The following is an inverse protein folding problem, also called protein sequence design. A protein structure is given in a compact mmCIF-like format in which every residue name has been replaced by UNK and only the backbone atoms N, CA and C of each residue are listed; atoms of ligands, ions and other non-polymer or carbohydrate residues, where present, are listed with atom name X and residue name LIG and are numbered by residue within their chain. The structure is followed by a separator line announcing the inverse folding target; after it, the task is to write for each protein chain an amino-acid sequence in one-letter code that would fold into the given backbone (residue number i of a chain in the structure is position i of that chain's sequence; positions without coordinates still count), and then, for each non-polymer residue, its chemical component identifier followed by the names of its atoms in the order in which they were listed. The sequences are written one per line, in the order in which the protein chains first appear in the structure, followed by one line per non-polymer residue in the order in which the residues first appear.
data_IF_865616190539
#
_entry.id   IF_865616190539
#
_cell.length_a   1.000
_cell.length_b   1.000
_cell.length_c   1.000
_cell.angle_alpha   90.00
_cell.angle_beta   90.00
_cell.angle_gamma   90.00
#
_symmetry.space_group_name_H-M   'P 1'
#
loop_
_entity.id
_entity.type
_entity.pdbx_description
1 polymer ?
#
# COMPACT_ATOMS: atom_id res chain seq x y z
N UNK A 1 -16.89 35.04 15.60
CA UNK A 1 -18.02 34.84 15.20
C UNK A 1 -18.40 34.01 15.97
N UNK A 2 -19.46 33.63 16.02
CA UNK A 2 -20.50 32.42 16.86
C UNK A 2 -21.14 31.52 15.59
N UNK A 3 -20.86 30.42 15.48
CA UNK A 3 -21.55 29.50 14.45
C UNK A 3 -22.79 29.10 15.46
N UNK A 4 -23.73 28.94 14.71
CA UNK A 4 -25.58 28.46 15.33
C UNK A 4 -25.63 27.20 14.42
N UNK A 5 -26.33 26.51 15.60
CA UNK A 5 -26.38 25.21 14.87
C UNK A 5 -27.11 24.85 13.58
N UNK A 6 -28.03 25.95 13.09
CA UNK A 6 -28.65 26.39 11.91
C UNK A 6 -27.64 26.61 10.86
N UNK A 7 -26.24 27.00 11.02
CA UNK A 7 -25.35 26.96 9.83
C UNK A 7 -24.83 25.80 10.06
N UNK A 8 -24.65 24.40 10.44
CA UNK A 8 -23.89 23.07 9.78
C UNK A 8 -25.23 21.95 9.73
N UNK A 9 -27.00 22.45 9.62
CA UNK A 9 -27.46 21.48 9.01
C UNK A 9 -27.63 21.00 7.91
N UNK A 10 -27.35 21.79 6.72
CA UNK A 10 -27.56 22.15 5.57
C UNK A 10 -26.09 20.57 5.30
N UNK A 11 -24.72 21.10 5.91
CA UNK A 11 -23.83 19.90 5.72
C UNK A 11 -23.74 18.94 6.49
N UNK A 12 -22.90 18.20 5.61
CA UNK A 12 -22.41 16.70 5.84
C UNK A 12 -20.70 16.92 6.28
N UNK A 13 -20.49 16.33 7.60
CA UNK A 13 -19.15 15.98 7.80
C UNK A 13 -18.70 14.88 7.85
N UNK A 14 -17.49 14.99 7.67
CA UNK A 14 -16.49 13.41 7.45
C UNK A 14 -16.01 13.21 8.64
N UNK A 15 -15.95 12.49 9.56
CA UNK A 15 -15.09 12.03 10.48
C UNK A 15 -14.50 10.74 9.73
N UNK A 16 -13.10 10.86 9.75
CA UNK A 16 -12.39 9.31 9.54
C UNK A 16 -11.53 9.21 10.79
N UNK A 17 -11.25 7.53 10.60
CA UNK A 17 -10.80 6.84 12.06
C UNK A 17 -10.07 5.24 11.58
N UNK A 18 -9.79 5.11 12.70
CA UNK A 18 -9.22 3.13 12.20
C UNK A 18 -10.38 2.90 12.68
N UNK A 19 -10.22 1.29 12.16
CA UNK A 19 -11.43 0.19 12.49
C UNK A 19 -12.42 0.90 13.80
N UNK A 20 -11.62 0.77 14.54
CA UNK A 20 -12.29 0.36 16.42
C UNK A 20 -12.80 2.13 16.57
N UNK A 21 -12.32 3.07 15.60
CA UNK A 21 -12.92 4.92 15.56
C UNK A 21 -14.37 4.50 15.28
N UNK A 22 -14.00 3.97 13.55
CA UNK A 22 -15.61 4.09 12.70
C UNK A 22 -16.44 3.12 13.10
N UNK A 23 -16.09 2.02 14.24
CA UNK A 23 -17.11 1.40 14.86
C UNK A 23 -17.83 1.77 16.11
N UNK A 24 -16.79 2.64 16.74
CA UNK A 24 -17.36 3.45 17.86
C UNK A 24 -18.40 5.04 17.31
N UNK A 25 -18.07 5.37 16.15
CA UNK A 25 -18.84 6.31 15.29
C UNK A 25 -20.22 5.72 15.52
N UNK A 26 -20.10 4.63 14.42
CA UNK A 26 -21.17 4.13 14.23
C UNK A 26 -22.45 3.43 15.48
N UNK A 27 -21.75 3.07 16.57
CA UNK A 27 -22.48 2.64 17.69
C UNK A 27 -23.45 3.54 18.39
N UNK A 28 -22.55 5.08 18.32
CA UNK A 28 -22.64 6.31 18.89
C UNK A 28 -23.83 6.63 18.47
N UNK A 29 -23.82 6.92 17.13
CA UNK A 29 -25.15 7.66 15.73
C UNK A 29 -26.20 6.27 15.99
N UNK A 30 -26.27 4.79 16.13
CA UNK A 30 -27.62 4.08 16.41
C UNK A 30 -27.86 4.31 17.55
N UNK A 31 -27.17 4.55 19.14
CA UNK A 31 -27.70 5.17 20.23
C UNK A 31 -28.37 6.25 20.10
N UNK A 32 -28.23 7.22 19.36
CA UNK A 32 -28.53 8.44 19.23
C UNK A 32 -29.86 8.57 18.12
N UNK A 33 -29.83 7.63 17.32
CA UNK A 33 -30.66 7.56 16.18
C UNK A 33 -32.25 8.24 16.76
N UNK A 34 -32.62 7.98 17.70
CA UNK A 34 -34.24 8.05 18.28
C UNK A 34 -34.18 10.18 18.71
N UNK A 35 -32.79 10.59 18.67
CA UNK A 35 -32.97 11.66 19.14
C UNK A 35 -33.39 12.79 18.00
N UNK A 36 -34.72 13.74 18.57
CA UNK A 36 -35.35 14.73 17.38
C UNK A 36 -34.13 15.94 16.61
N UNK A 37 -33.53 16.02 17.58
CA UNK A 37 -32.04 17.26 17.08
C UNK A 37 -31.19 16.50 15.84
N UNK A 38 -31.35 16.87 14.64
CA UNK A 38 -30.68 15.99 13.96
C UNK A 38 -28.57 16.19 14.05
N UNK A 39 -28.52 17.40 14.93
CA UNK A 39 -27.26 18.19 15.17
C UNK A 39 -27.00 16.94 16.23
N UNK A 40 -27.73 16.48 17.33
CA UNK A 40 -27.67 16.09 18.83
C UNK A 40 -27.34 14.76 18.47
N UNK A 41 -28.15 14.26 17.34
CA UNK A 41 -28.31 12.58 16.92
C UNK A 41 -27.15 12.09 15.93
N UNK A 42 -25.89 13.34 15.73
CA UNK A 42 -24.90 13.20 14.82
C UNK A 42 -25.28 12.41 13.24
N UNK A 43 -26.69 12.95 13.20
CA UNK A 43 -26.93 12.37 11.57
C UNK A 43 -25.83 13.18 10.78
N UNK A 44 -25.58 14.76 10.70
CA UNK A 44 -24.80 14.94 9.66
C UNK A 44 -23.07 14.50 9.48
N UNK A 45 -23.05 13.44 10.87
CA UNK A 45 -21.61 13.05 10.92
C UNK A 45 -21.13 11.88 9.78
N UNK A 46 -20.98 11.95 9.06
CA UNK A 46 -20.59 10.34 8.04
C UNK A 46 -19.08 9.68 8.69
N UNK A 47 -19.14 8.83 9.14
CA UNK A 47 -18.46 7.92 9.14
C UNK A 47 -17.30 7.50 8.49
N UNK A 48 -15.87 7.81 8.46
CA UNK A 48 -14.96 7.05 6.82
C UNK A 48 -13.43 6.15 7.48
N UNK A 49 -14.07 5.23 7.28
CA UNK A 49 -12.60 3.74 7.34
C UNK A 49 -11.27 4.61 7.04
N UNK A 50 -10.64 4.85 7.59
CA UNK A 50 -9.34 5.76 6.82
C UNK A 50 -8.21 4.23 7.13
N UNK A 51 -7.70 3.88 5.66
CA UNK A 51 -7.04 2.85 5.18
C UNK A 51 -5.68 2.56 5.76
N UNK A 52 -5.08 3.53 6.60
CA UNK A 52 -3.80 3.96 6.79
C UNK A 52 -3.45 2.93 7.89
N UNK A 53 -4.16 2.32 8.67
CA UNK A 53 -3.92 1.31 9.64
C UNK A 53 -3.92 -0.18 9.09
N UNK A 54 -4.65 -0.28 8.02
CA UNK A 54 -4.93 -1.34 7.23
C UNK A 54 -3.66 -1.11 6.55
N UNK A 55 -3.28 -0.46 6.03
CA UNK A 55 -1.85 -0.38 4.97
C UNK A 55 -0.43 -0.57 5.90
N UNK A 56 -0.69 0.00 7.03
CA UNK A 56 0.49 -0.61 7.96
C UNK A 56 0.61 -1.35 8.59
N UNK A 57 -0.50 -2.14 8.91
CA UNK A 57 -0.67 -3.98 9.69
C UNK A 57 -0.33 -4.80 7.91
N UNK A 58 -0.83 -4.54 7.07
CA UNK A 58 -0.04 -5.34 5.59
C UNK A 58 1.33 -4.97 5.63
N UNK A 59 1.43 -3.71 5.70
CA UNK A 59 3.16 -3.52 5.53
C UNK A 59 4.11 -4.22 6.29
N UNK A 60 3.44 -4.32 7.63
CA UNK A 60 4.55 -5.15 8.53
C UNK A 60 4.25 -7.01 8.62
N UNK A 61 3.57 -7.64 7.44
CA UNK A 61 3.03 -8.46 7.13
C UNK A 61 3.70 -8.98 6.08
N UNK A 62 3.75 -7.70 5.24
CA UNK A 62 5.11 -7.87 4.16
C UNK A 62 6.25 -8.18 4.61
N UNK A 63 6.79 -7.53 5.80
CA UNK A 63 7.73 -7.84 6.09
C UNK A 63 8.11 -8.78 7.12
N UNK A 64 7.37 -9.29 7.77
CA UNK A 64 7.42 -10.74 8.42
C UNK A 64 7.10 -11.81 7.31
N UNK A 65 6.64 -12.15 5.97
CA UNK A 65 6.69 -12.76 5.36
C UNK A 65 8.13 -12.99 4.43
N UNK A 66 8.46 -11.81 3.83
CA UNK A 66 9.54 -11.47 2.73
C UNK A 66 10.66 -11.25 3.64
N UNK A 67 11.10 -10.70 4.85
CA UNK A 67 12.11 -9.98 5.23
C UNK A 67 13.48 -11.11 5.27
N UNK A 68 12.97 -12.21 5.81
CA UNK A 68 14.56 -12.91 5.80
C UNK A 68 15.76 -12.19 6.94
N UNK A 69 16.63 -11.99 6.25
CA UNK A 69 17.82 -11.61 7.28
C UNK A 69 18.42 -10.86 5.83
N UNK A 70 19.17 -9.81 6.90
CA UNK A 70 20.48 -8.73 5.80
C UNK A 70 21.57 -9.70 5.31
N UNK A 71 21.80 -10.72 5.59
CA UNK A 71 23.06 -12.19 5.35
C UNK A 71 22.37 -13.04 4.66
N UNK A 72 20.68 -13.01 3.86
CA UNK A 72 19.94 -14.15 3.45
C UNK A 72 20.59 -14.23 1.77
N UNK A 73 21.29 -15.18 1.32
CA UNK A 73 21.65 -15.42 -0.06
C UNK A 73 20.35 -15.64 -1.10
N UNK A 74 19.21 -15.14 -0.36
CA UNK A 74 18.21 -15.42 -1.22
C UNK A 74 17.80 -14.08 -1.89
N UNK A 75 18.30 -13.72 -3.38
CA UNK A 75 17.53 -12.53 -3.92
C UNK A 75 16.05 -11.70 -3.89
N UNK A 76 15.28 -12.54 -3.09
CA UNK A 76 14.13 -12.27 -3.32
C UNK A 76 13.67 -11.77 -2.16
N UNK A 77 14.34 -11.91 -1.17
CA UNK A 77 14.20 -11.14 0.50
C UNK A 77 14.40 -10.30 0.09
N UNK A 78 13.59 -9.17 1.24
CA UNK A 78 13.31 -7.60 1.62
C UNK A 78 14.67 -7.33 2.01
N UNK A 79 15.01 -8.18 2.82
CA UNK A 79 16.33 -8.00 3.81
C UNK A 79 17.93 -8.63 2.99
N UNK A 80 18.04 -8.95 1.83
CA UNK A 80 19.36 -9.10 0.78
C UNK A 80 19.01 -7.85 0.14
N UNK A 81 17.95 -7.33 -0.45
CA UNK A 81 17.52 -5.99 -1.61
C UNK A 81 17.64 -5.04 -0.50
N UNK A 82 17.15 -4.63 1.03
CA UNK A 82 17.59 -3.54 2.11
C UNK A 82 19.51 -3.88 2.54
N UNK A 83 20.12 -5.01 2.50
CA UNK A 83 21.57 -4.93 2.61
C UNK A 83 22.54 -4.27 1.08
N UNK A 84 21.73 -4.38 -0.15
CA UNK A 84 22.40 -3.44 -1.36
C UNK A 84 22.64 -2.56 -1.29
N UNK A 85 21.28 -1.78 -0.64
CA UNK A 85 21.13 -0.33 -0.38
C UNK A 85 21.53 0.33 0.39
N UNK A 86 22.54 -0.71 1.70
CA UNK A 86 22.60 -0.27 2.95
C UNK A 86 21.68 0.34 4.02
N UNK A 87 20.39 -0.18 3.89
CA UNK A 87 19.25 0.06 4.63
C UNK A 87 19.97 -0.89 6.01
N UNK A 88 19.62 -0.40 7.00
CA UNK A 88 19.28 -1.13 8.11
C UNK A 88 18.00 -2.21 8.22
N UNK A 89 18.21 -2.81 9.37
CA UNK A 89 16.88 -4.24 9.24
C UNK A 89 16.04 -3.48 10.30
N UNK A 90 14.81 -3.26 10.01
CA UNK A 90 13.78 -3.07 11.09
C UNK A 90 13.72 -3.97 12.40
N UNK A 91 13.23 -2.40 13.41
CA UNK A 91 13.82 -2.86 14.73
C UNK A 91 12.69 -4.22 15.62
N UNK A 92 11.60 -4.09 14.86
CA UNK A 92 10.67 -5.59 14.74
C UNK A 92 9.78 -5.75 13.08
N UNK A 93 9.48 -7.16 12.73
CA UNK A 93 9.03 -7.21 11.99
C UNK A 93 8.03 -7.36 12.05
N UNK A 94 6.79 -7.50 13.05
CA UNK A 94 5.28 -7.56 13.33
C UNK A 94 4.83 -6.13 13.61
N UNK A 95 5.79 -5.15 13.38
CA UNK A 95 5.40 -3.80 13.75
C UNK A 95 6.49 -2.74 13.37
N UNK A 96 6.26 -2.84 12.13
CA UNK A 96 7.74 -1.99 11.31
C UNK A 96 7.45 -0.54 11.50
N UNK A 97 8.21 0.68 11.45
CA UNK A 97 8.32 1.74 11.13
C UNK A 97 7.73 2.36 9.46
N UNK A 98 6.45 2.86 9.63
CA UNK A 98 6.15 2.94 8.50
C UNK A 98 6.35 3.78 7.47
N UNK A 99 7.18 4.56 7.44
CA UNK A 99 8.01 5.75 6.53
C UNK A 99 9.06 4.61 5.66
N UNK A 100 9.54 4.77 6.54
CA UNK A 100 10.97 3.35 6.20
C UNK A 100 10.91 2.00 5.44
N UNK A 101 9.92 1.63 5.85
CA UNK A 101 9.10 0.28 5.19
C UNK A 101 8.76 0.37 4.25
N UNK A 102 7.75 1.24 3.77
CA UNK A 102 7.11 1.70 2.94
C UNK A 102 7.62 2.13 2.04
N UNK A 103 8.65 3.29 1.93
CA UNK A 103 9.90 3.23 0.71
C UNK A 103 10.73 2.33 0.55
N UNK A 104 11.33 1.42 1.49
CA UNK A 104 11.84 0.25 1.13
C UNK A 104 11.15 -0.55 -0.07
N UNK A 105 9.81 -0.89 0.78
CA UNK A 105 9.37 -2.02 0.00
C UNK A 105 8.27 -1.81 -1.57
N UNK A 106 8.52 0.05 -1.98
CA UNK A 106 8.03 0.81 -2.80
C UNK A 106 9.28 0.09 -3.54
N UNK A 107 10.59 0.75 -3.47
CA UNK A 107 11.78 1.10 -3.82
C UNK A 107 12.09 -0.54 -4.72
N UNK A 108 12.19 -1.57 -3.53
CA UNK A 108 12.24 -3.02 -4.10
C UNK A 108 11.02 -3.28 -5.56
N UNK A 109 9.87 -3.26 -5.10
CA UNK A 109 8.93 -3.49 -6.24
C UNK A 109 9.15 -2.86 -7.43
N UNK A 110 10.02 -1.85 -7.37
CA UNK A 110 9.80 -0.78 -8.82
C UNK A 110 11.30 -1.52 -9.45
N UNK A 111 12.02 -1.76 -8.17
CA UNK A 111 13.49 -2.40 -9.11
C UNK A 111 13.13 -4.23 -10.24
N UNK A 112 12.26 -4.63 -9.13
CA UNK A 112 11.44 -5.74 -9.65
C UNK A 112 11.15 -5.68 -10.85
N UNK A 113 10.13 -5.06 -10.96
CA UNK A 113 9.22 -4.69 -11.86
C UNK A 113 10.11 -4.13 -12.92
N UNK A 114 10.69 -3.37 -13.05
CA UNK A 114 12.03 -2.97 -14.02
C UNK A 114 12.80 -4.10 -14.30
N UNK A 115 13.58 -4.95 -13.96
CA UNK A 115 14.13 -6.22 -14.32
C UNK A 115 13.53 -7.24 -15.17
N UNK A 116 12.19 -7.37 -14.34
CA UNK A 116 11.41 -8.44 -15.29
C UNK A 116 10.91 -7.55 -16.84
N UNK A 117 10.33 -6.51 -16.55
CA UNK A 117 10.73 -5.56 -17.52
C UNK A 117 11.81 -5.73 -18.97
N UNK A 118 12.94 -5.53 -18.32
CA UNK A 118 14.15 -5.82 -19.35
C UNK A 118 13.77 -7.59 -19.38
N UNK A 119 13.90 -7.93 -18.78
CA UNK A 119 14.35 -9.62 -19.03
C UNK A 119 13.41 -9.99 -20.08
N UNK A 120 12.27 -9.47 -20.36
CA UNK A 120 11.25 -9.42 -21.22
C UNK A 120 11.37 -8.98 -22.65
N UNK A 121 11.88 -7.79 -22.55
CA UNK A 121 12.31 -6.75 -23.96
C UNK A 121 13.43 -7.72 -24.06
N UNK A 122 14.37 -7.70 -23.54
CA UNK A 122 15.77 -8.40 -24.25
C UNK A 122 15.29 -10.23 -24.65
N UNK A 123 14.19 -11.08 -24.00
CA UNK A 123 14.49 -12.18 -24.59
C UNK A 123 13.23 -11.84 -26.09
N UNK A 124 12.39 -10.90 -26.15
CA UNK A 124 11.38 -10.25 -27.65
C UNK A 124 12.58 -10.15 -28.33
N UNK A 125 13.98 -9.18 -27.90
CA UNK A 125 14.74 -8.66 -29.46
C UNK A 125 15.70 -9.93 -29.82
N UNK A 126 16.30 -10.54 -28.71
CA UNK A 126 17.19 -11.71 -28.94
C UNK A 126 15.98 -12.97 -29.73
N UNK A 127 14.67 -13.15 -29.71
CA UNK A 127 14.04 -13.74 -30.24
C UNK A 127 13.80 -13.13 -32.23
N UNK A 128 13.90 -12.02 -31.98
CA UNK A 128 13.41 -11.04 -33.63
C UNK A 128 14.69 -11.32 -33.97
N UNK A 129 15.79 -11.35 -33.27
CA UNK A 129 17.44 -11.00 -33.71
C UNK A 129 17.74 -12.59 -34.42
N UNK A 130 17.35 -13.71 -34.08
CA UNK A 130 17.32 -15.27 -34.38
C UNK A 130 16.57 -15.61 -35.58
N UNK A 131 15.25 -14.94 -35.41
CA UNK A 131 14.43 -15.13 -36.40
C UNK A 131 14.69 -14.57 -37.74
N UNK A 132 15.10 -13.20 -37.73
CA UNK A 132 16.01 -12.94 -38.75
C UNK A 132 17.06 -13.22 -39.01
N UNK A 133 17.78 -13.52 -38.56
CA UNK A 133 19.22 -14.52 -39.31
C UNK A 133 18.95 -15.31 -39.46
N UNK A 134 18.22 -16.67 -39.37
CA UNK A 134 17.51 -17.41 -39.73
C UNK A 134 17.08 -17.18 -41.40
N UNK A 135 16.17 -16.46 -41.88
CA UNK A 135 15.89 -15.91 -42.70
C UNK A 135 16.83 -15.55 -43.82
N UNK A 136 17.95 -14.82 -43.26
CA UNK A 136 19.14 -14.77 -44.09
C UNK A 136 19.96 -15.49 -44.40
N UNK A 137 20.01 -16.74 -44.05
CA UNK A 137 20.71 -17.99 -43.89
C UNK A 137 20.02 -19.17 -44.71
N UNK A 138 19.08 -18.95 -45.28
CA UNK A 138 18.07 -19.81 -45.63
C UNK A 138 18.76 -19.41 -47.45
N UNK A 139 19.90 -20.47 -48.37
CA UNK A 139 19.71 -20.59 -49.92
C UNK A 139 18.85 -19.81 -50.72
N UNK A 140 18.38 -18.69 -51.27
CA UNK A 140 17.94 -18.75 -52.74
C UNK A 140 18.14 -19.98 -53.34
N UNK A 141 16.37 -20.41 -53.26
CA UNK A 141 16.58 -21.99 -54.66
C UNK A 141 15.85 -21.25 -55.53
#
# INVERSE_FOLDING_TARGET
MGQTESDYIPQVFFAGGDGLTFQKMLEIQRYLQFHGDPFRSLKLLEPVLLLWHTEWTDLSRIFEVHWDSLLSPNPSSLGHSAAKINRAAPSSLKKVDYYPAADLASLVLDVRILNCWQSVTLIHSLSTFLTNFEQKSLPMR
#
